data_IF_310738163549
#
_entry.id   IF_310738163549
#
_cell.length_a   1.000
_cell.length_b   1.000
_cell.length_c   1.000
_cell.angle_alpha   90.00
_cell.angle_beta   90.00
_cell.angle_gamma   90.00
#
_symmetry.space_group_name_H-M   'P 1'
#
loop_
_entity.id
_entity.type
_entity.pdbx_description
1 polymer ?
#
# COMPACT_ATOMS: atom_id res chain seq x y z
N UNK A 1 -62.60 -31.78 -7.28
CA UNK A 1 -62.85 -31.26 -8.62
C UNK A 1 -62.89 -29.62 -9.17
N UNK A 2 -62.18 -29.77 -10.75
CA UNK A 2 -62.83 -28.89 -11.60
C UNK A 2 -63.85 -28.52 -11.16
N UNK A 3 -64.08 -26.81 -11.26
CA UNK A 3 -64.72 -26.11 -12.76
C UNK A 3 -63.54 -24.88 -12.77
N UNK A 4 -62.62 -24.85 -14.15
CA UNK A 4 -62.95 -24.33 -14.98
C UNK A 4 -63.59 -22.71 -14.91
N UNK A 5 -63.18 -20.94 -15.01
CA UNK A 5 -61.97 -20.99 -16.61
C UNK A 5 -62.68 -20.36 -17.30
N UNK A 6 -62.73 -18.80 -17.97
CA UNK A 6 -62.59 -18.02 -19.21
C UNK A 6 -62.00 -17.15 -18.94
N UNK A 7 -60.88 -16.65 -20.06
CA UNK A 7 -60.43 -15.93 -21.05
C UNK A 7 -61.18 -14.93 -21.60
N UNK A 8 -61.27 -14.59 -22.48
CA UNK A 8 -60.23 -14.71 -23.71
C UNK A 8 -60.13 -13.46 -24.67
N UNK A 9 -58.70 -12.78 -24.83
CA UNK A 9 -58.49 -12.08 -26.25
C UNK A 9 -58.58 -11.39 -26.87
N UNK A 10 -57.36 -9.97 -27.25
CA UNK A 10 -57.64 -9.60 -28.38
C UNK A 10 -56.11 -8.58 -28.73
N UNK A 11 -55.17 -8.32 -29.61
CA UNK A 11 -55.10 -8.85 -30.95
C UNK A 11 -55.32 -6.91 -32.03
N UNK A 12 -54.61 -6.55 -32.98
CA UNK A 12 -53.18 -7.30 -33.46
C UNK A 12 -52.58 -5.86 -33.96
N UNK A 13 -51.54 -6.05 -35.38
CA UNK A 13 -51.05 -6.51 -35.48
C UNK A 13 -49.25 -6.90 -35.94
N UNK A 14 -48.35 -6.09 -36.11
CA UNK A 14 -48.36 -6.32 -37.96
C UNK A 14 -46.47 -6.53 -38.39
N UNK A 15 -46.50 -7.27 -39.31
CA UNK A 15 -45.30 -7.39 -39.66
C UNK A 15 -44.78 -7.36 -41.29
N UNK A 16 -43.67 -7.57 -41.47
CA UNK A 16 -42.55 -7.28 -42.53
C UNK A 16 -41.12 -7.10 -42.49
N UNK A 17 -40.13 -7.73 -43.01
CA UNK A 17 -39.79 -8.21 -43.93
C UNK A 17 -39.00 -7.46 -45.51
N UNK A 18 -38.51 -6.92 -46.08
CA UNK A 18 -37.77 -8.65 -46.71
C UNK A 18 -36.13 -7.74 -46.49
N UNK A 19 -35.13 -8.95 -46.69
CA UNK A 19 -33.68 -8.68 -47.58
C UNK A 19 -33.50 -8.55 -49.01
N UNK A 20 -32.43 -8.20 -49.47
CA UNK A 20 -31.99 -9.00 -50.50
C UNK A 20 -30.81 -8.54 -50.99
N UNK A 21 -30.19 -9.16 -52.53
CA UNK A 21 -28.48 -9.02 -52.79
C UNK A 21 -28.02 -8.11 -53.31
N UNK A 22 -26.61 -8.23 -53.14
CA UNK A 22 -25.44 -7.46 -53.77
C UNK A 22 -25.68 -7.51 -55.23
N UNK A 23 -24.51 -7.09 -55.80
CA UNK A 23 -23.91 -6.49 -57.16
C UNK A 23 -22.83 -5.62 -56.88
N UNK A 24 -21.47 -5.73 -57.33
CA UNK A 24 -20.37 -4.75 -57.50
C UNK A 24 -20.57 -3.53 -58.55
N UNK A 25 -19.51 -2.80 -58.73
CA UNK A 25 -19.31 -2.72 -60.01
C UNK A 25 -17.08 -2.43 -59.74
N UNK A 26 -16.37 -3.06 -60.75
CA UNK A 26 -14.80 -2.13 -60.72
C UNK A 26 -14.67 -1.38 -61.81
N UNK A 27 -14.53 -0.21 -61.05
CA UNK A 27 -13.98 1.22 -62.12
C UNK A 27 -12.76 2.08 -61.38
N UNK A 28 -11.42 2.03 -62.14
CA UNK A 28 -10.76 2.85 -62.68
C UNK A 28 -10.49 3.98 -61.59
N UNK A 29 -9.19 3.50 -60.86
CA UNK A 29 -8.30 4.95 -60.85
C UNK A 29 -8.07 6.09 -60.34
N UNK A 30 -7.95 6.55 -59.49
CA UNK A 30 -7.29 8.24 -59.28
C UNK A 30 -6.41 8.54 -58.30
N UNK A 31 -5.11 8.62 -58.46
CA UNK A 31 -4.23 9.02 -57.22
C UNK A 31 -3.81 9.55 -57.05
N UNK A 32 -4.71 9.73 -55.79
CA UNK A 32 -3.89 11.11 -54.91
C UNK A 32 -3.03 9.95 -53.56
N UNK A 33 -1.65 10.81 -53.06
CA UNK A 33 -0.80 10.13 -52.43
C UNK A 33 -1.28 10.80 -51.24
N UNK A 34 -2.35 10.05 -50.05
CA UNK A 34 -2.80 10.69 -48.23
C UNK A 34 -1.38 10.78 -47.80
N UNK A 35 -0.99 11.52 -47.19
CA UNK A 35 0.12 11.41 -46.53
C UNK A 35 -0.16 10.38 -45.43
N UNK A 36 1.17 9.92 -44.60
CA UNK A 36 1.24 8.45 -43.50
C UNK A 36 0.97 9.53 -42.78
N UNK A 37 0.79 11.06 -42.50
CA UNK A 37 0.55 11.79 -41.19
C UNK A 37 -0.92 11.64 -40.21
N UNK A 38 -1.52 11.46 -40.98
CA UNK A 38 -3.08 11.48 -40.63
C UNK A 38 -4.09 9.96 -39.90
N UNK A 39 -2.93 8.86 -39.63
CA UNK A 39 -4.06 8.07 -39.32
C UNK A 39 -2.25 7.88 -38.00
N UNK A 40 -2.07 9.20 -36.66
CA UNK A 40 -1.54 9.33 -35.90
C UNK A 40 -2.72 9.29 -35.11
N UNK A 41 -2.49 7.65 -34.14
CA UNK A 41 -3.76 8.16 -32.82
C UNK A 41 -3.08 8.64 -31.84
N UNK A 42 -3.63 9.73 -30.84
CA UNK A 42 -3.30 10.26 -29.84
C UNK A 42 -2.20 9.77 -28.95
N UNK A 43 -1.53 8.98 -29.00
CA UNK A 43 -0.52 8.43 -28.31
C UNK A 43 0.77 8.99 -28.90
N UNK A 44 0.60 9.19 -30.33
CA UNK A 44 2.31 9.53 -31.24
C UNK A 44 1.97 11.30 -31.11
N UNK A 45 1.37 12.02 -30.42
CA UNK A 45 1.89 13.38 -30.43
C UNK A 45 2.55 13.75 -28.78
N UNK A 46 2.60 12.89 -28.03
CA UNK A 46 3.85 12.93 -26.85
C UNK A 46 5.38 13.49 -26.95
N UNK A 47 5.37 14.29 -28.06
CA UNK A 47 6.66 14.73 -28.70
C UNK A 47 7.54 15.57 -27.70
N UNK A 48 8.39 15.37 -26.85
CA UNK A 48 9.45 15.95 -25.95
C UNK A 48 9.16 17.55 -25.57
N UNK A 49 7.62 18.17 -25.42
CA UNK A 49 7.83 19.06 -25.15
C UNK A 49 7.91 19.74 -23.63
N UNK A 50 7.28 20.85 -23.44
CA UNK A 50 7.23 21.46 -22.00
C UNK A 50 5.86 20.43 -21.42
N UNK A 51 5.73 20.10 -20.11
CA UNK A 51 5.03 19.67 -19.27
C UNK A 51 3.63 20.29 -18.75
N UNK A 52 2.64 19.91 -19.05
CA UNK A 52 1.36 20.44 -18.85
C UNK A 52 1.72 21.25 -17.25
N UNK A 53 0.91 22.52 -17.27
CA UNK A 53 1.09 23.05 -15.95
C UNK A 53 -0.50 22.47 -15.45
N UNK A 54 -0.53 22.68 -14.10
CA UNK A 54 -1.88 22.86 -13.03
C UNK A 54 -1.95 23.89 -12.31
N UNK A 55 -3.05 24.28 -12.42
CA UNK A 55 -3.34 25.85 -11.66
C UNK A 55 -3.08 25.60 -10.08
N UNK A 56 -2.71 26.40 -9.24
CA UNK A 56 -2.78 26.36 -7.43
C UNK A 56 -4.71 26.35 -7.70
N UNK A 57 -5.05 25.81 -6.61
CA UNK A 57 -6.07 25.25 -6.40
C UNK A 57 -6.97 24.25 -6.83
N UNK A 58 -6.29 24.17 -8.03
CA UNK A 58 -7.27 22.85 -9.08
C UNK A 58 -7.28 21.68 -8.11
N UNK A 59 -7.03 21.17 -7.46
CA UNK A 59 -7.90 20.10 -5.72
C UNK A 59 -8.75 20.75 -5.55
N UNK A 60 -9.14 22.01 -5.03
CA UNK A 60 -10.32 22.31 -4.29
C UNK A 60 -12.04 21.90 -5.09
N UNK A 61 -11.83 21.75 -6.24
CA UNK A 61 -12.63 21.27 -7.05
C UNK A 61 -13.51 20.42 -7.40
N UNK A 62 -12.46 19.09 -6.86
CA UNK A 62 -12.69 17.67 -7.18
C UNK A 62 -12.79 17.28 -5.70
N UNK A 63 -13.46 16.02 -6.17
CA UNK A 63 -13.56 14.91 -5.28
C UNK A 63 -12.12 13.65 -4.60
N UNK A 64 -12.13 13.84 -6.21
CA UNK A 64 -10.96 12.68 -6.11
C UNK A 64 -9.24 13.48 -6.36
N UNK A 65 -8.62 13.09 -5.30
CA UNK A 65 -6.99 14.07 -4.53
C UNK A 65 -6.45 13.09 -4.87
N UNK A 66 -5.54 13.04 -5.82
CA UNK A 66 -4.79 12.28 -6.50
C UNK A 66 -3.44 12.78 -7.24
N UNK A 67 -2.26 12.50 -7.83
CA UNK A 67 -1.29 13.18 -8.34
C UNK A 67 -1.78 13.89 -9.78
N UNK A 68 -2.98 13.66 -10.49
CA UNK A 68 -3.81 14.37 -11.57
C UNK A 68 -4.29 15.48 -11.31
N UNK A 69 -4.59 16.25 -10.16
CA UNK A 69 -5.15 17.37 -9.17
C UNK A 69 -3.74 18.13 -8.21
N UNK A 70 -2.84 17.67 -8.58
CA UNK A 70 -2.26 18.35 -7.41
C UNK A 70 -1.19 19.54 -8.45
N UNK A 71 -1.41 20.72 -8.06
CA UNK A 71 -0.72 21.98 -8.89
C UNK A 71 0.76 22.14 -8.71
N UNK A 72 0.88 22.68 -10.03
CA UNK A 72 2.10 22.68 -10.32
C UNK A 72 2.91 23.84 -8.70
N UNK A 73 4.60 23.17 -8.47
CA UNK A 73 5.29 23.96 -7.67
C UNK A 73 6.36 23.75 -7.55
N UNK A 74 7.50 25.16 -6.93
CA UNK A 74 8.80 25.24 -7.15
C UNK A 74 9.28 25.96 -7.91
N UNK A 75 10.53 26.65 -7.54
CA UNK A 75 11.15 27.90 -8.36
C UNK A 75 11.35 28.30 -9.41
N UNK A 76 11.82 26.74 -10.16
CA UNK A 76 12.11 26.30 -11.43
C UNK A 76 10.93 25.79 -12.04
N UNK A 77 9.44 25.85 -11.49
CA UNK A 77 8.54 25.28 -12.85
C UNK A 77 8.01 26.16 -14.12
N UNK A 78 9.05 27.26 -14.37
CA UNK A 78 9.16 27.66 -15.22
C UNK A 78 10.37 27.78 -16.29
N UNK A 79 11.19 26.84 -15.81
CA UNK A 79 12.36 26.42 -16.67
C UNK A 79 12.00 25.49 -17.69
N UNK A 80 11.68 26.09 -18.33
CA UNK A 80 11.18 24.90 -19.94
C UNK A 80 12.35 24.05 -20.31
N UNK A 81 13.60 24.89 -20.35
CA UNK A 81 14.99 24.08 -20.80
C UNK A 81 14.72 23.02 -19.68
N UNK A 82 15.05 22.88 -18.22
CA UNK A 82 14.98 22.01 -17.18
C UNK A 82 13.82 21.20 -17.43
N UNK A 83 12.68 21.28 -17.45
CA UNK A 83 11.35 20.72 -17.21
C UNK A 83 11.21 19.91 -18.90
N UNK A 84 11.49 20.71 -19.77
CA UNK A 84 11.73 19.99 -20.85
C UNK A 84 13.06 18.55 -21.04
N UNK A 85 13.96 18.83 -20.62
CA UNK A 85 14.94 17.88 -20.37
C UNK A 85 14.43 16.63 -19.77
N UNK A 86 13.66 17.02 -18.43
CA UNK A 86 12.94 15.85 -17.87
C UNK A 86 12.00 15.24 -18.49
N UNK A 87 11.29 15.83 -19.28
CA UNK A 87 10.20 15.11 -20.10
C UNK A 87 11.26 14.34 -21.04
N UNK A 88 11.87 14.97 -21.89
CA UNK A 88 12.77 13.96 -22.94
C UNK A 88 13.31 12.76 -22.32
N UNK A 89 14.03 13.13 -21.29
CA UNK A 89 14.54 11.81 -20.48
C UNK A 89 13.46 10.90 -20.21
N UNK A 90 12.66 11.00 -19.94
CA UNK A 90 11.27 9.72 -19.96
C UNK A 90 10.84 9.10 -21.26
N UNK A 91 10.94 10.28 -22.15
CA UNK A 91 9.90 9.83 -23.18
C UNK A 91 11.25 8.99 -24.53
N UNK A 92 12.38 9.49 -23.80
CA UNK A 92 13.73 8.56 -24.84
C UNK A 92 14.85 9.09 -23.83
N UNK A 93 15.38 8.44 -22.56
CA UNK A 93 16.84 8.76 -22.42
C UNK A 93 18.03 8.37 -22.99
N UNK A 94 18.62 9.35 -23.06
CA UNK A 94 20.10 9.39 -23.62
C UNK A 94 21.21 8.65 -22.47
N UNK A 95 22.26 8.32 -23.41
CA UNK A 95 23.31 7.54 -22.59
C UNK A 95 23.99 7.98 -21.42
N UNK A 96 23.45 9.48 -21.09
CA UNK A 96 24.03 10.25 -19.96
C UNK A 96 22.97 10.31 -18.56
N UNK A 97 21.67 9.79 -18.83
CA UNK A 97 20.54 9.62 -17.92
C UNK A 97 20.25 7.44 -17.50
N UNK A 98 20.91 8.09 -16.15
CA UNK A 98 21.15 6.33 -15.16
C UNK A 98 18.95 6.55 -15.00
N UNK A 99 18.36 5.33 -15.68
CA UNK A 99 16.81 5.30 -15.51
C UNK A 99 16.80 4.15 -14.19
N UNK A 100 15.74 4.45 -13.60
CA UNK A 100 15.76 3.26 -12.70
C UNK A 100 14.49 3.33 -12.33
N UNK A 101 13.46 2.09 -11.85
CA UNK A 101 12.24 2.01 -12.76
C UNK A 101 11.83 1.46 -10.82
N UNK A 102 10.92 1.36 -10.17
CA UNK A 102 10.10 1.10 -9.03
C UNK A 102 9.50 -0.30 -9.21
N UNK A 103 9.30 -0.73 -8.02
CA UNK A 103 8.72 -2.24 -8.04
C UNK A 103 7.09 -2.48 -9.12
N UNK A 104 7.01 -2.93 -9.85
CA UNK A 104 6.04 -3.16 -11.25
C UNK A 104 5.79 -2.20 -11.80
N UNK A 105 6.99 -1.07 -12.04
CA UNK A 105 6.76 -0.31 -12.82
C UNK A 105 7.00 -0.61 -14.62
N UNK A 106 6.11 -0.44 -15.23
CA UNK A 106 6.71 -1.08 -16.87
C UNK A 106 7.20 0.35 -17.57
N UNK A 107 8.49 0.12 -18.03
CA UNK A 107 9.77 0.74 -18.77
C UNK A 107 9.02 1.36 -20.00
N UNK A 108 9.39 2.03 -20.55
CA UNK A 108 9.01 3.11 -21.88
C UNK A 108 8.59 4.42 -21.57
N UNK A 109 7.90 4.76 -22.51
CA UNK A 109 7.59 6.91 -22.44
C UNK A 109 6.09 7.11 -21.86
N UNK A 110 6.28 8.04 -21.29
CA UNK A 110 4.44 8.15 -20.84
C UNK A 110 3.90 7.96 -21.18
N UNK A 111 2.69 7.47 -20.63
CA UNK A 111 1.65 6.80 -21.14
C UNK A 111 0.12 7.94 -21.65
N UNK A 112 0.63 9.20 -20.57
CA UNK A 112 -0.25 9.92 -20.97
C UNK A 112 0.37 11.02 -21.09
N UNK A 113 -0.11 12.83 -21.23
CA UNK A 113 0.74 14.03 -21.38
C UNK A 113 1.31 14.20 -20.25
N UNK A 114 2.28 14.15 -20.16
CA UNK A 114 2.94 14.39 -18.66
C UNK A 114 2.57 15.66 -18.10
N UNK A 115 2.41 16.22 -17.01
CA UNK A 115 2.10 17.16 -16.12
C UNK A 115 3.35 17.21 -15.42
N UNK A 116 3.40 19.15 -14.91
CA UNK A 116 4.63 18.82 -13.47
C UNK A 116 3.74 19.12 -12.16
N UNK A 117 4.64 18.58 -11.52
CA UNK A 117 4.03 18.42 -10.07
C UNK A 117 4.84 19.36 -9.23
N UNK A 118 6.35 19.07 -9.54
CA UNK A 118 7.10 20.25 -9.12
C UNK A 118 8.81 20.12 -10.28
N UNK A 119 9.19 21.67 -10.13
CA UNK A 119 10.24 21.64 -10.15
C UNK A 119 11.18 22.97 -9.38
N UNK A 120 12.50 22.47 -9.07
CA UNK A 120 13.16 23.01 -8.21
C UNK A 120 14.80 22.79 -7.80
N UNK A 121 15.85 23.65 -7.04
CA UNK A 121 16.91 23.33 -6.16
C UNK A 121 16.69 22.51 -5.05
N UNK A 122 16.68 21.23 -4.93
CA UNK A 122 16.87 20.44 -3.46
C UNK A 122 18.23 19.61 -2.79
N UNK A 123 18.61 20.31 -1.75
CA UNK A 123 19.89 19.40 -1.73
C UNK A 123 20.87 19.49 -2.33
N UNK A 124 20.76 20.54 -3.57
CA UNK A 124 22.13 20.53 -3.97
C UNK A 124 21.76 20.30 -5.72
N UNK A 125 20.83 19.23 -5.98
CA UNK A 125 20.37 19.21 -7.24
C UNK A 125 18.86 19.81 -7.38
N UNK A 126 19.22 19.70 -8.93
CA UNK A 126 17.83 20.59 -9.60
C UNK A 126 17.07 18.88 -9.91
N UNK A 127 15.50 19.27 -9.60
CA UNK A 127 14.80 18.24 -9.45
C UNK A 127 13.49 19.04 -9.94
N UNK A 128 13.21 17.58 -11.04
CA UNK A 128 11.37 17.55 -11.24
C UNK A 128 11.43 16.48 -11.01
N UNK A 129 9.64 17.23 -10.81
CA UNK A 129 8.67 15.54 -10.38
C UNK A 129 7.39 15.90 -11.69
N UNK A 130 7.14 14.91 -12.67
CA UNK A 130 5.82 14.70 -13.29
C UNK A 130 5.23 13.43 -12.95
N UNK A 131 4.33 13.67 -13.85
CA UNK A 131 3.09 12.37 -13.81
C UNK A 131 2.14 12.19 -14.88
N UNK A 132 2.18 11.35 -15.14
CA UNK A 132 1.31 10.80 -16.76
C UNK A 132 -0.05 10.49 -16.16
N UNK A 133 -0.56 10.42 -15.74
CA UNK A 133 -1.38 10.04 -14.96
C UNK A 133 -1.51 8.11 -14.47
N UNK A 134 -0.53 7.14 -14.58
CA UNK A 134 -0.54 6.05 -13.96
C UNK A 134 0.78 5.86 -13.49
N UNK A 135 1.90 6.92 -13.36
CA UNK A 135 3.03 7.02 -13.03
C UNK A 135 3.99 8.03 -12.55
N UNK A 136 4.70 8.20 -11.87
CA UNK A 136 5.53 9.17 -11.34
C UNK A 136 6.87 9.31 -12.09
N UNK A 137 7.41 10.41 -12.58
CA UNK A 137 8.87 10.35 -12.77
C UNK A 137 9.71 11.23 -12.09
N UNK A 138 10.26 11.31 -11.61
CA UNK A 138 11.40 12.23 -10.42
C UNK A 138 13.01 12.15 -11.21
N UNK A 139 12.96 13.41 -12.53
CA UNK A 139 14.44 13.80 -12.86
C UNK A 139 15.02 14.30 -11.88
N UNK A 140 16.62 13.83 -11.96
CA UNK A 140 17.23 14.81 -10.85
C UNK A 140 19.10 15.10 -11.52
N UNK A 141 19.49 16.31 -11.62
CA UNK A 141 20.62 16.78 -12.39
C UNK A 141 21.67 17.22 -11.26
N UNK A 142 22.39 16.55 -10.98
CA UNK A 142 23.42 16.74 -9.59
C UNK A 142 25.06 16.33 -10.42
N UNK A 143 26.14 17.61 -10.10
CA UNK A 143 27.28 17.36 -10.51
C UNK A 143 27.73 16.65 -12.08
N UNK A 144 26.80 17.30 -13.05
CA UNK A 144 27.01 16.76 -14.12
C UNK A 144 26.10 15.49 -14.89
N UNK A 145 26.01 14.54 -13.44
CA UNK A 145 25.16 13.71 -13.40
C UNK A 145 23.43 13.34 -14.04
N UNK A 146 22.94 12.94 -14.78
CA UNK A 146 21.58 12.72 -15.08
C UNK A 146 20.64 11.40 -14.61
N UNK A 147 19.74 11.81 -13.71
CA UNK A 147 18.74 10.32 -13.26
C UNK A 147 17.37 10.68 -13.34
N UNK A 148 16.67 9.55 -13.62
CA UNK A 148 15.26 9.46 -13.88
C UNK A 148 14.90 8.09 -13.11
N UNK A 149 14.30 8.69 -12.12
CA UNK A 149 13.30 6.88 -11.11
C UNK A 149 11.83 7.35 -11.53
N UNK A 150 11.40 6.01 -11.87
CA UNK A 150 10.28 6.06 -12.35
C UNK A 150 9.57 4.79 -11.18
N UNK A 151 8.01 5.40 -11.27
CA UNK A 151 7.78 4.36 -10.33
C UNK A 151 5.92 4.60 -10.42
N UNK A 152 4.71 3.68 -10.12
CA UNK A 152 3.48 3.41 -10.28
C UNK A 152 3.04 4.50 -9.16
N UNK A 153 1.57 5.13 -10.06
CA UNK A 153 0.55 5.88 -9.45
C UNK A 153 -0.42 6.39 -9.21
N UNK A 154 -0.74 5.12 -10.36
CA UNK A 154 -2.31 4.22 -10.03
C UNK A 154 -2.60 3.83 -8.39
N UNK A 155 -3.52 3.53 -8.81
CA UNK A 155 -4.61 2.77 -7.55
C UNK A 155 -3.94 3.92 -5.78
N UNK A 156 -4.01 5.21 -6.12
CA UNK A 156 -3.38 6.18 -5.15
C UNK A 156 -4.63 7.28 -5.10
N UNK A 157 -4.57 7.14 -3.85
CA UNK A 157 -6.02 7.96 -3.01
C UNK A 157 -5.21 9.45 -1.86
N UNK A 158 -6.61 9.58 -1.31
CA UNK A 158 -6.28 11.57 -0.76
C UNK A 158 -5.16 10.80 0.12
N UNK A 159 -4.56 10.25 0.73
CA UNK A 159 -3.25 9.85 1.69
C UNK A 159 -2.55 9.34 0.89
N UNK A 160 -2.29 7.80 0.15
CA UNK A 160 -1.35 7.87 -0.23
C UNK A 160 -0.52 8.48 -1.68
N UNK A 161 -1.21 9.40 -1.76
CA UNK A 161 -0.84 10.43 -2.84
C UNK A 161 -0.63 12.00 -2.38
N UNK A 162 -0.41 12.05 -0.78
CA UNK A 162 0.14 13.21 -0.10
C UNK A 162 1.42 13.56 0.10
N UNK A 163 2.51 12.21 0.04
CA UNK A 163 3.68 12.61 -0.32
C UNK A 163 4.37 11.63 -1.20
N UNK A 164 5.85 12.25 -1.80
CA UNK A 164 6.68 12.14 -3.07
C UNK A 164 7.96 12.18 -2.49
N UNK A 165 8.91 11.48 -2.44
CA UNK A 165 10.21 11.53 -2.25
C UNK A 165 10.79 12.78 -3.27
N UNK A 166 11.69 13.64 -3.01
CA UNK A 166 12.30 14.24 -3.96
C UNK A 166 13.94 13.99 -3.80
N UNK A 167 14.23 13.55 -2.69
CA UNK A 167 16.11 13.84 -2.04
C UNK A 167 15.86 12.88 -1.06
N UNK A 168 16.91 12.03 -1.37
CA UNK A 168 17.75 11.28 -0.19
C UNK A 168 18.97 11.60 0.21
N UNK A 169 19.53 12.30 1.24
CA UNK A 169 20.85 12.25 1.49
C UNK A 169 21.45 11.75 2.89
N UNK A 170 22.67 12.21 2.90
CA UNK A 170 23.13 11.78 4.34
C UNK A 170 22.10 12.66 5.68
N UNK A 171 21.94 13.79 5.37
CA UNK A 171 21.30 14.79 6.06
C UNK A 171 19.30 13.99 6.61
N UNK A 172 19.14 12.80 5.64
CA UNK A 172 17.62 12.86 6.11
C UNK A 172 17.28 12.49 4.35
N UNK A 173 15.57 12.71 4.17
CA UNK A 173 14.60 12.67 3.45
C UNK A 173 13.82 13.57 3.04
N UNK A 174 13.57 14.42 2.18
CA UNK A 174 13.09 15.42 1.34
C UNK A 174 11.98 14.81 0.77
N UNK A 175 10.83 15.27 1.08
CA UNK A 175 9.45 14.92 0.34
C UNK A 175 8.65 16.22 -0.12
N UNK A 176 7.99 16.16 -1.05
CA UNK A 176 7.19 17.24 -1.97
C UNK A 176 5.85 16.47 -1.14
N UNK A 177 5.37 17.09 -0.39
CA UNK A 177 3.76 16.92 0.14
C UNK A 177 2.70 17.50 -1.16
N UNK A 178 1.26 16.69 -1.24
CA UNK A 178 0.17 16.94 -1.47
C UNK A 178 -0.44 18.23 -1.11
N UNK A 179 -0.77 19.55 -2.41
CA UNK A 179 -1.21 20.74 -2.00
C UNK A 179 -2.85 21.21 -1.17
N UNK A 180 -3.38 19.85 -0.57
CA UNK A 180 -4.24 19.38 0.42
C UNK A 180 -3.92 19.33 1.96
N UNK A 181 -2.87 19.07 1.97
CA UNK A 181 -1.97 18.57 3.75
C UNK A 181 -1.89 20.01 4.17
N UNK A 182 -2.33 20.23 5.27
CA UNK A 182 -2.50 21.46 6.31
C UNK A 182 -1.32 21.64 7.16
N UNK A 183 -0.71 20.48 7.66
CA UNK A 183 0.42 20.26 8.70
C UNK A 183 1.19 19.13 8.14
N UNK A 184 2.87 18.77 8.55
CA UNK A 184 3.53 17.98 9.00
C UNK A 184 4.46 18.01 9.99
N UNK A 185 4.80 16.55 10.40
CA UNK A 185 5.29 16.18 11.25
C UNK A 185 5.97 14.97 11.18
N UNK A 186 7.30 14.58 12.27
CA UNK A 186 7.59 13.06 12.18
C UNK A 186 7.13 12.52 13.63
N UNK A 187 7.09 11.42 13.54
CA UNK A 187 6.74 10.35 14.79
C UNK A 187 7.31 9.61 14.36
N UNK A 188 7.96 8.96 15.54
CA UNK A 188 8.60 7.48 15.89
C UNK A 188 7.87 6.39 16.07
N UNK A 189 7.67 5.66 15.40
CA UNK A 189 6.65 4.24 16.02
C UNK A 189 7.07 3.75 17.13
N UNK A 190 8.62 3.32 17.69
CA UNK A 190 8.67 2.99 18.56
C UNK A 190 8.87 3.92 20.23
N UNK A 191 8.25 4.74 20.03
CA UNK A 191 7.57 5.52 21.40
C UNK A 191 6.58 6.37 20.85
N UNK A 192 5.01 5.04 21.05
CA UNK A 192 3.87 5.61 20.77
C UNK A 192 3.72 7.17 21.82
N UNK A 193 3.74 7.16 22.97
CA UNK A 193 3.72 8.20 23.87
C UNK A 193 4.70 9.73 23.29
N UNK A 194 5.26 9.55 22.74
CA UNK A 194 6.27 11.00 22.59
C UNK A 194 5.12 11.52 21.76
N UNK A 195 5.14 13.08 21.74
CA UNK A 195 4.48 14.13 20.72
C UNK A 195 5.30 13.89 19.27
N UNK A 196 4.47 13.86 18.28
CA UNK A 196 5.21 14.22 17.42
C UNK A 196 6.15 15.74 16.64
N UNK A 197 7.50 15.28 16.45
CA UNK A 197 7.83 16.06 15.93
C UNK A 197 7.56 17.45 14.75
N UNK A 198 6.99 18.70 14.70
CA UNK A 198 7.02 19.55 13.59
C UNK A 198 7.85 19.99 12.80
N UNK A 199 7.16 19.17 11.50
CA UNK A 199 7.87 19.06 10.05
C UNK A 199 8.11 20.38 9.53
N UNK A 200 9.03 21.63 9.38
CA UNK A 200 8.82 22.66 8.55
C UNK A 200 8.26 22.31 6.84
N UNK A 201 7.60 22.89 6.77
CA UNK A 201 7.11 23.27 4.88
C UNK A 201 7.21 24.50 3.93
N UNK A 202 7.88 24.48 3.39
CA UNK A 202 8.50 25.67 2.56
C UNK A 202 8.24 25.57 1.37
N UNK A 203 7.07 25.80 0.65
CA UNK A 203 6.46 25.67 -1.46
C UNK A 203 6.18 24.19 -1.53
N UNK A 204 5.86 23.38 -0.29
CA UNK A 204 5.47 22.01 -0.38
C UNK A 204 6.58 20.96 -0.10
N UNK A 205 7.67 20.90 -0.07
CA UNK A 205 8.85 20.70 0.56
C UNK A 205 9.25 20.30 1.61
N UNK A 206 9.52 19.30 2.35
CA UNK A 206 9.48 18.84 3.45
C UNK A 206 10.84 19.56 4.40
N UNK A 207 11.38 20.17 4.96
CA UNK A 207 12.34 19.88 6.08
C UNK A 207 12.81 18.21 5.81
N UNK A 208 14.19 18.04 6.16
CA UNK A 208 15.18 16.49 6.14
C UNK A 208 14.47 15.99 7.24
N UNK A 209 13.85 14.67 7.19
CA UNK A 209 12.99 13.64 8.34
C UNK A 209 14.15 12.70 8.43
N UNK A 210 14.31 12.04 9.35
CA UNK A 210 15.57 11.12 9.43
C UNK A 210 15.27 10.09 8.43
N UNK A 211 16.16 9.18 7.98
CA UNK A 211 16.04 8.19 6.48
C UNK A 211 15.89 6.90 7.63
N UNK A 212 14.36 6.34 7.02
CA UNK A 212 13.98 5.09 7.76
C UNK A 212 14.77 4.00 7.43
N UNK A 213 16.02 4.02 6.72
CA UNK A 213 16.64 2.79 6.64
C UNK A 213 18.26 2.99 6.94
N UNK A 214 18.31 3.94 7.73
CA UNK A 214 19.53 4.48 8.98
C UNK A 214 18.96 4.46 10.15
N UNK A 215 17.92 4.84 10.41
CA UNK A 215 17.15 4.73 11.84
C UNK A 215 16.37 3.94 12.46
N UNK A 216 16.10 2.69 11.02
CA UNK A 216 15.72 1.56 11.57
C UNK A 216 16.79 0.56 11.80
N UNK A 217 18.06 0.83 12.13
CA UNK A 217 19.15 -0.24 12.00
C UNK A 217 19.29 -0.64 13.43
N UNK A 218 18.86 -1.65 13.94
CA UNK A 218 18.36 -2.62 15.11
C UNK A 218 17.33 -1.93 16.06
N UNK A 219 16.29 -1.76 14.98
CA UNK A 219 14.67 -1.20 15.29
C UNK A 219 15.10 -0.04 16.46
N UNK A 220 16.15 0.94 16.94
CA UNK A 220 16.24 1.80 17.71
C UNK A 220 15.25 2.85 17.85
N UNK A 221 14.94 2.95 15.92
CA UNK A 221 13.75 3.77 15.93
C UNK A 221 13.00 3.58 14.73
N UNK A 222 11.53 3.93 13.85
CA UNK A 222 10.95 3.60 12.74
C UNK A 222 10.64 5.45 12.50
N UNK A 223 11.51 5.97 12.15
CA UNK A 223 10.62 7.34 11.67
C UNK A 223 9.62 6.91 10.78
N UNK A 224 7.91 7.70 10.93
CA UNK A 224 7.30 7.75 9.58
C UNK A 224 6.65 9.58 9.51
N UNK A 225 5.74 9.96 8.88
CA UNK A 225 5.44 11.34 8.18
C UNK A 225 4.20 11.31 8.58
N UNK A 226 3.74 12.07 9.69
CA UNK A 226 2.51 12.34 10.35
C UNK A 226 2.03 13.80 9.68
N UNK A 227 1.02 13.45 8.68
CA UNK A 227 0.24 14.40 8.08
C UNK A 227 -1.37 14.87 8.66
N UNK A 228 -2.04 15.67 8.38
CA UNK A 228 -3.25 16.27 8.90
C UNK A 228 -3.83 16.88 7.43
N UNK A 229 -4.69 16.48 6.95
CA UNK A 229 -5.85 17.14 6.19
C UNK A 229 -6.84 17.58 6.38
N UNK A 230 -7.91 18.37 6.36
CA UNK A 230 -9.42 18.26 6.55
C UNK A 230 -9.98 17.75 5.29
N UNK A 231 -9.24 17.11 4.05
CA UNK A 231 -9.65 17.02 2.79
C UNK A 231 -9.68 15.24 3.02
N UNK A 232 -8.62 15.29 3.56
CA UNK A 232 -7.87 13.78 3.51
C UNK A 232 -8.47 12.76 4.51
N UNK A 233 -8.66 13.15 5.50
CA UNK A 233 -9.06 12.30 7.03
C UNK A 233 -9.52 12.87 7.93
N UNK A 234 -10.34 13.89 7.31
CA UNK A 234 -11.31 14.49 8.43
C UNK A 234 -10.64 15.29 9.32
N UNK A 235 -9.39 15.62 9.53
CA UNK A 235 -8.45 16.23 10.14
C UNK A 235 -7.97 15.31 11.03
N UNK A 236 -8.04 14.33 11.26
CA UNK A 236 -7.26 13.15 11.80
C UNK A 236 -6.21 13.23 11.14
N UNK A 237 -4.63 12.55 12.39
CA UNK A 237 -3.63 12.26 11.75
C UNK A 237 -3.51 10.87 10.89
N UNK A 238 -2.53 10.92 10.22
CA UNK A 238 -2.55 10.23 9.09
C UNK A 238 -1.18 9.53 8.92
N UNK A 239 -0.90 8.40 8.93
CA UNK A 239 0.84 7.86 8.87
C UNK A 239 1.40 7.48 7.53
N UNK A 240 2.42 8.21 7.05
CA UNK A 240 2.85 7.73 6.07
C UNK A 240 4.35 6.98 6.20
N UNK A 241 5.04 5.82 5.80
CA UNK A 241 6.29 5.09 6.23
C UNK A 241 6.86 5.47 4.34
N UNK A 242 8.49 5.58 4.81
CA UNK A 242 9.46 5.69 3.83
C UNK A 242 10.11 4.16 4.02
N UNK A 243 9.08 3.85 2.98
CA UNK A 243 10.19 1.95 2.48
C UNK A 243 10.98 2.29 1.56
N UNK A 244 11.27 3.48 0.93
CA UNK A 244 12.76 3.30 0.44
C UNK A 244 12.20 4.05 -1.23
N UNK A 245 10.51 4.13 -1.69
CA UNK A 245 10.31 3.78 -3.08
C UNK A 245 10.05 5.41 -3.26
N UNK A 246 9.08 5.96 -4.58
CA UNK A 246 9.07 7.71 -4.99
C UNK A 246 7.98 7.98 -3.77
N UNK A 247 6.70 7.28 -3.76
CA UNK A 247 5.59 7.58 -2.81
C UNK A 247 5.84 6.99 -1.32
N UNK A 248 5.26 7.86 -0.46
CA UNK A 248 5.28 7.46 0.74
C UNK A 248 3.87 6.52 0.69
N UNK A 249 4.31 5.14 1.45
CA UNK A 249 3.46 3.88 2.29
C UNK A 249 2.37 4.42 3.15
N UNK A 250 1.21 4.41 2.95
CA UNK A 250 0.16 4.69 3.92
C UNK A 250 -0.16 3.30 5.09
N UNK A 251 0.35 4.05 5.79
CA UNK A 251 0.29 3.00 7.65
C UNK A 251 -1.49 3.47 7.95
N UNK A 252 -2.30 2.19 8.30
CA UNK A 252 -3.63 1.73 8.54
C UNK A 252 -3.41 0.15 9.94
N UNK A 253 -4.19 0.47 10.71
CA UNK A 253 -4.13 -0.20 11.51
C UNK A 253 -6.18 -0.40 11.91
N UNK A 254 -5.73 -2.27 12.26
CA UNK A 254 -7.44 -2.51 12.63
C UNK A 254 -7.42 -3.37 13.59
N UNK A 255 -8.70 -3.09 14.57
CA UNK A 255 -8.36 -3.41 15.77
C UNK A 255 -9.06 -5.24 15.93
N UNK A 256 -8.94 -5.66 17.48
CA UNK A 256 -9.73 -6.93 17.14
C UNK A 256 -11.29 -6.91 16.62
N UNK A 257 -11.85 -7.87 16.49
CA UNK A 257 -13.39 -7.85 16.50
C UNK A 257 -14.77 -7.50 17.85
N UNK A 258 -13.66 -8.08 18.60
CA UNK A 258 -14.26 -7.80 20.82
C UNK A 258 -14.29 -5.83 20.16
N UNK A 259 -13.47 -5.03 19.34
CA UNK A 259 -13.92 -3.68 19.77
C UNK A 259 -14.53 -3.35 18.43
N UNK A 260 -15.54 -2.14 18.67
CA UNK A 260 -16.13 -1.86 17.46
C UNK A 260 -15.38 -1.45 16.78
N UNK A 261 -15.32 -1.45 15.13
CA UNK A 261 -14.68 -0.94 14.12
C UNK A 261 -15.64 -0.93 13.08
N UNK A 262 -15.90 -0.47 11.96
CA UNK A 262 -16.30 -0.23 10.77
C UNK A 262 -16.49 -1.53 9.54
N UNK A 263 -15.56 -2.47 9.79
CA UNK A 263 -15.00 -3.28 9.19
C UNK A 263 -14.02 -3.17 7.67
N UNK A 264 -13.58 -2.07 8.00
CA UNK A 264 -12.51 -0.94 7.61
C UNK A 264 -11.06 -0.90 8.25
N UNK A 265 -10.00 -0.80 8.11
CA UNK A 265 -8.75 -0.22 8.83
C UNK A 265 -9.37 0.66 9.20
N UNK A 266 -8.67 1.62 10.37
CA UNK A 266 -8.11 3.13 10.82
C UNK A 266 -6.98 3.60 10.53
N UNK A 267 -7.25 5.15 10.44
CA UNK A 267 -5.45 5.51 10.50
C UNK A 267 -4.40 5.04 11.36
N UNK A 268 -3.32 4.90 11.28
CA UNK A 268 -1.91 3.99 12.31
C UNK A 268 -2.26 5.25 13.66
N UNK A 269 -2.50 6.08 13.51
CA UNK A 269 -2.84 7.26 14.90
C UNK A 269 -4.20 7.22 15.20
N UNK A 270 -5.52 6.59 14.76
CA UNK A 270 -6.71 7.08 15.09
C UNK A 270 -6.55 6.76 17.04
N UNK A 271 -6.14 6.14 17.57
CA UNK A 271 -5.85 5.30 19.12
C UNK A 271 -5.01 6.00 19.39
N UNK A 272 -4.42 5.86 21.00
CA UNK A 272 -3.51 5.34 21.74
C UNK A 272 -3.18 4.10 21.30
N UNK A 273 -3.94 2.78 21.81
CA UNK A 273 -3.97 1.70 20.99
C UNK A 273 -3.35 1.26 19.86
N UNK A 274 -3.67 1.84 18.59
CA UNK A 274 -3.29 2.02 17.09
C UNK A 274 -1.56 2.18 17.22
N UNK A 275 -1.42 3.39 17.60
CA UNK A 275 0.39 3.76 18.17
C UNK A 275 1.17 2.46 19.13
N UNK A 276 0.31 2.17 19.95
CA UNK A 276 0.64 1.20 21.25
C UNK A 276 0.86 -0.46 20.42
N UNK A 277 -0.10 -0.58 19.42
CA UNK A 277 0.29 -1.94 18.87
C UNK A 277 1.22 -1.86 17.58
N UNK A 278 0.94 -0.59 17.03
CA UNK A 278 2.55 -0.18 15.88
C UNK A 278 3.67 0.09 16.45
N UNK A 279 3.73 0.54 17.58
CA UNK A 279 5.18 0.52 18.69
C UNK A 279 5.93 -0.77 19.00
N UNK A 280 4.73 -1.89 18.69
CA UNK A 280 5.10 -3.32 18.99
C UNK A 280 5.27 -4.15 17.59
N UNK A 281 5.01 -3.60 16.35
CA UNK A 281 4.69 -4.23 15.08
C UNK A 281 6.28 -3.99 14.24
N UNK A 282 6.69 -2.28 14.43
CA UNK A 282 6.80 -1.07 13.53
C UNK A 282 8.36 -1.36 13.07
N UNK A 283 9.18 -2.63 13.64
CA UNK A 283 10.17 -3.35 13.34
C UNK A 283 10.05 -4.32 11.80
N UNK A 284 8.89 -4.73 11.69
CA UNK A 284 8.57 -5.40 10.67
C UNK A 284 8.91 -4.84 9.37
N UNK A 285 8.54 -3.22 10.00
CA UNK A 285 8.64 -2.52 8.24
C UNK A 285 9.77 -2.35 7.50
N UNK A 286 10.47 -3.05 8.04
CA UNK A 286 12.22 -3.09 7.45
C UNK A 286 12.25 -4.39 6.71
N UNK A 287 11.64 -5.46 6.81
CA UNK A 287 11.34 -5.86 5.71
C UNK A 287 10.58 -6.20 4.79
N UNK A 288 9.43 -4.95 4.74
CA UNK A 288 8.80 -4.73 3.85
C UNK A 288 9.36 -3.30 2.21
N UNK A 289 10.53 -3.06 2.31
CA UNK A 289 11.25 -1.95 2.05
C UNK A 289 11.46 -2.15 0.34
N UNK A 290 11.00 -1.48 -0.31
CA UNK A 290 11.59 -1.94 -1.57
C UNK A 290 10.51 -2.78 -2.17
N UNK A 291 9.15 -2.52 -2.05
CA UNK A 291 8.54 -3.58 -3.00
C UNK A 291 6.98 -2.93 -3.30
N UNK A 292 7.24 -1.81 -3.55
CA UNK A 292 6.09 -0.87 -4.05
C UNK A 292 5.08 -0.23 -3.39
N UNK A 293 4.79 -0.73 -2.23
CA UNK A 293 4.15 -0.96 -1.63
C UNK A 293 3.05 1.00 -1.37
N UNK A 294 1.72 0.44 -1.75
CA UNK A 294 0.99 1.99 -1.53
C UNK A 294 0.21 2.00 0.10
N UNK A 295 -0.04 1.05 0.73
CA UNK A 295 -0.69 0.78 1.70
C UNK A 295 0.09 -0.22 2.87
N UNK A 296 0.23 -0.45 4.10
CA UNK A 296 0.39 -1.48 4.91
C UNK A 296 -0.36 -1.13 6.01
N UNK A 297 -1.14 -2.40 6.54
CA UNK A 297 -2.32 -2.47 7.28
C UNK A 297 -2.02 -3.34 8.43
N UNK A 298 -1.76 -3.07 9.46
CA UNK A 298 -2.04 -3.77 11.20
C UNK A 298 -2.97 -4.61 11.53
N UNK A 299 -3.22 -5.84 11.79
CA UNK A 299 -4.54 -6.32 11.93
C UNK A 299 -4.21 -6.76 12.95
N UNK A 300 -4.51 -6.07 14.05
CA UNK A 300 -5.16 -7.06 15.59
C UNK A 300 -5.97 -8.39 15.56
N UNK A 301 -6.08 -9.30 15.03
CA UNK A 301 -6.96 -10.81 14.82
C UNK A 301 -7.24 -11.54 15.72
N UNK A 302 -6.32 -12.40 16.50
CA UNK A 302 -6.82 -12.83 17.64
C UNK A 302 -6.04 -12.29 19.10
N UNK A 303 -6.88 -11.93 20.50
CA UNK A 303 -6.26 -11.91 21.92
C UNK A 303 -6.54 -13.76 22.49
N UNK A 304 -5.70 -13.86 23.68
CA UNK A 304 -5.87 -14.95 25.04
C UNK A 304 -5.38 -14.78 25.98
N UNK A 305 -5.61 -15.37 26.75
CA UNK A 305 -4.55 -15.31 28.32
C UNK A 305 -3.45 -16.62 27.68
N UNK A 306 -2.61 -16.24 28.16
CA UNK A 306 -1.42 -17.66 28.25
C UNK A 306 -0.99 -18.46 29.84
N UNK A 307 -0.87 -19.21 29.93
CA UNK A 307 -1.17 -20.28 30.81
C UNK A 307 -0.12 -20.09 31.84
N UNK A 308 -0.53 -20.62 33.19
CA UNK A 308 0.63 -19.88 34.48
C UNK A 308 0.13 -18.10 34.86
N UNK A 309 -0.49 -17.77 34.75
CA UNK A 309 -1.14 -16.49 34.98
C UNK A 309 -0.36 -15.37 34.47
N UNK A 310 0.29 -15.79 33.40
CA UNK A 310 1.46 -14.85 32.32
C UNK A 310 1.03 -13.95 31.67
N UNK A 311 -0.77 -13.49 31.41
CA UNK A 311 -1.18 -12.47 30.89
C UNK A 311 -1.40 -12.34 29.99
N UNK A 312 -2.58 -11.28 29.29
CA UNK A 312 -3.18 -11.63 27.99
C UNK A 312 -2.13 -11.24 26.84
N UNK A 313 -2.07 -12.22 25.22
CA UNK A 313 -0.86 -12.30 24.77
C UNK A 313 -1.79 -11.80 23.17
N UNK A 314 -1.14 -11.09 22.56
CA UNK A 314 -1.88 -10.87 21.14
C UNK A 314 -1.36 -11.56 20.22
N UNK A 315 -2.05 -11.34 18.50
CA UNK A 315 -1.51 -12.20 17.24
C UNK A 315 -1.94 -10.44 16.37
N UNK A 316 -1.25 -10.07 15.49
CA UNK A 316 -1.04 -9.07 14.34
C UNK A 316 -0.86 -10.00 13.36
N UNK A 317 -1.29 -9.40 12.09
CA UNK A 317 -1.13 -9.65 11.07
C UNK A 317 -0.25 -8.34 10.27
N UNK A 318 0.58 -8.13 9.79
CA UNK A 318 0.76 -7.10 9.05
C UNK A 318 0.73 -7.23 7.47
N UNK A 319 -0.10 -6.42 6.60
CA UNK A 319 -0.22 -6.71 5.09
C UNK A 319 0.26 -5.76 4.51
N UNK A 320 1.14 -5.46 3.80
CA UNK A 320 1.75 -4.95 2.51
C UNK A 320 1.36 -4.71 1.39
N UNK A 321 0.13 -3.93 1.16
CA UNK A 321 -0.40 -3.64 -0.27
C UNK A 321 -0.22 -3.14 -1.17
N UNK A 322 0.34 -3.83 -2.62
CA UNK A 322 1.13 -3.45 -3.72
C UNK A 322 -0.16 -3.09 -4.35
N UNK A 323 0.16 -2.04 -5.74
CA UNK A 323 -1.02 -1.55 -6.96
C UNK A 323 -1.99 -2.66 -7.40
N UNK A 324 -1.68 -4.00 -7.33
CA UNK A 324 -2.60 -5.13 -7.85
C UNK A 324 -3.31 -5.68 -6.72
N UNK A 325 -3.26 -4.74 -5.17
CA UNK A 325 -3.70 -6.06 -3.96
C UNK A 325 -3.44 -6.99 -3.80
N UNK A 326 -2.20 -7.42 -3.88
CA UNK A 326 -1.30 -8.72 -3.22
C UNK A 326 -0.29 -8.05 -2.57
N UNK A 327 0.83 -8.68 -2.57
CA UNK A 327 2.08 -8.12 -1.60
C UNK A 327 2.20 -8.59 -0.10
N UNK A 328 2.95 -8.55 0.55
CA UNK A 328 3.98 -9.39 1.82
C UNK A 328 3.23 -9.45 3.09
N UNK A 329 3.01 -10.66 3.80
CA UNK A 329 2.05 -10.88 5.54
C UNK A 329 3.21 -11.30 5.96
N UNK A 330 3.35 -10.33 6.85
CA UNK A 330 4.13 -11.09 8.23
C UNK A 330 2.90 -10.96 9.42
N UNK A 331 3.23 -12.07 9.59
CA UNK A 331 2.32 -12.69 11.39
C UNK A 331 3.26 -12.61 12.34
N UNK A 332 2.75 -12.02 12.84
CA UNK A 332 3.46 -11.89 14.55
C UNK A 332 2.88 -11.99 15.68
N UNK A 333 3.64 -13.20 16.67
CA UNK A 333 3.18 -13.14 18.15
C UNK A 333 3.68 -12.33 19.08
N UNK A 334 2.66 -11.78 19.66
CA UNK A 334 3.21 -10.76 20.97
C UNK A 334 2.72 -11.61 22.24
N UNK A 335 3.81 -11.98 23.01
CA UNK A 335 3.76 -11.82 24.61
C UNK A 335 3.22 -11.11 25.29
N UNK A 336 2.69 -10.78 26.48
CA UNK A 336 2.27 -9.77 27.45
C UNK A 336 3.67 -9.02 27.76
N UNK A 337 3.39 -7.58 27.41
CA UNK A 337 4.07 -6.75 27.69
C UNK A 337 5.03 -6.90 27.07
N UNK A 338 5.22 -7.55 26.03
CA UNK A 338 6.52 -7.32 24.73
C UNK A 338 6.58 -5.70 24.34
N UNK A 339 8.23 -5.44 23.85
CA UNK A 339 7.88 -4.02 22.83
C UNK A 339 8.31 -5.30 21.51
N UNK A 340 8.58 -3.96 20.45
CA UNK A 340 8.54 -4.35 19.55
C UNK A 340 9.83 -5.64 19.21
N UNK A 341 10.94 -5.22 19.53
CA UNK A 341 12.02 -6.38 19.94
C UNK A 341 11.60 -7.66 20.45
N UNK A 342 10.38 -7.73 21.19
CA UNK A 342 9.78 -8.65 21.86
C UNK A 342 8.87 -9.68 21.36
N UNK A 343 8.26 -8.97 19.93
CA UNK A 343 7.20 -9.22 18.98
C UNK A 343 7.92 -10.59 17.87
N UNK A 344 7.65 -11.40 18.11
CA UNK A 344 7.87 -12.74 17.40
C UNK A 344 7.58 -12.80 15.68
N UNK A 345 8.29 -12.39 14.86
CA UNK A 345 7.94 -12.91 13.06
C UNK A 345 7.43 -14.53 13.57
N UNK A 346 6.32 -15.12 13.28
CA UNK A 346 5.86 -16.42 13.06
C UNK A 346 6.22 -16.84 11.90
N UNK A 347 6.10 -16.46 10.90
CA UNK A 347 5.39 -16.75 9.22
C UNK A 347 5.64 -15.20 8.86
N UNK A 348 6.08 -15.45 6.94
CA UNK A 348 6.25 -14.72 6.23
C UNK A 348 5.57 -15.29 4.92
N UNK A 349 4.50 -14.82 4.48
CA UNK A 349 4.04 -14.99 3.25
C UNK A 349 4.15 -14.06 1.96
N UNK A 350 4.54 -14.62 0.98
CA UNK A 350 4.81 -13.61 -0.02
C UNK A 350 3.95 -13.72 -1.52
N UNK A 351 3.82 -12.23 -1.66
CA UNK A 351 2.43 -12.15 -2.56
C UNK A 351 1.04 -12.90 -2.20
N UNK A 352 0.66 -12.75 -0.88
CA UNK A 352 -0.41 -13.35 -0.12
C UNK A 352 -1.75 -12.87 -0.12
N UNK A 353 -2.85 -13.24 -0.53
CA UNK A 353 -4.04 -12.22 -0.17
C UNK A 353 -4.31 -12.94 1.51
N UNK A 354 -3.91 -13.49 1.85
CA UNK A 354 -3.91 -13.54 3.95
C UNK A 354 -3.88 -12.24 4.55
N UNK A 355 -5.07 -12.10 5.66
CA UNK A 355 -5.26 -10.90 6.06
C UNK A 355 -5.60 -9.65 5.45
N UNK A 356 -6.34 -10.27 4.34
CA UNK A 356 -7.30 -9.21 3.52
C UNK A 356 -8.58 -9.07 3.84
N UNK A 357 -9.46 -8.32 3.71
CA UNK A 357 -10.66 -8.25 3.87
C UNK A 357 -11.37 -9.99 3.13
N UNK A 358 -10.98 -10.30 1.78
CA UNK A 358 -11.98 -11.31 1.16
C UNK A 358 -10.79 -12.94 1.88
N UNK A 359 -9.84 -12.57 2.44
CA UNK A 359 -9.17 -13.69 3.08
C UNK A 359 -8.65 -13.77 4.36
N UNK A 360 -9.64 -13.35 5.45
CA UNK A 360 -9.59 -12.81 7.11
C UNK A 360 -10.08 -14.16 7.52
N UNK A 361 -10.16 -15.23 7.28
CA UNK A 361 -10.05 -16.93 7.79
C UNK A 361 -8.59 -17.30 7.94
N UNK A 362 -7.76 -16.82 9.00
CA UNK A 362 -6.66 -17.64 9.31
C UNK A 362 -6.79 -18.07 10.56
N UNK A 363 -6.03 -19.13 10.79
CA UNK A 363 -5.13 -19.54 12.41
C UNK A 363 -3.34 -19.34 12.09
N UNK A 364 -3.00 -19.01 13.15
CA UNK A 364 -1.70 -18.86 13.47
C UNK A 364 -0.95 -19.98 14.84
N UNK A 365 -0.11 -20.39 14.56
CA UNK A 365 0.38 -20.81 15.76
C UNK A 365 2.26 -20.93 15.87
N UNK A 366 2.61 -20.69 17.04
CA UNK A 366 3.76 -21.19 17.49
C UNK A 366 4.13 -21.73 18.75
N UNK A 367 5.54 -21.85 19.00
CA UNK A 367 5.72 -22.75 20.31
C UNK A 367 6.30 -21.33 21.23
N UNK A 368 5.57 -21.21 23.06
CA UNK A 368 5.74 -20.22 23.70
C UNK A 368 6.11 -21.34 25.01
N UNK A 369 7.03 -19.87 25.44
CA UNK A 369 7.78 -20.75 26.60
C UNK A 369 7.24 -19.54 28.50
N UNK A 370 7.00 -20.18 28.98
CA UNK A 370 6.70 -19.25 30.04
C UNK A 370 7.64 -19.25 31.39
N UNK A 371 6.80 -18.28 31.85
CA UNK A 371 8.20 -17.96 32.86
C UNK A 371 8.85 -18.75 33.73
N UNK A 372 8.12 -20.35 33.98
CA UNK A 372 9.00 -21.27 34.42
C UNK A 372 9.39 -21.85 33.74
N UNK A 373 9.48 -21.86 32.59
CA UNK A 373 10.28 -23.08 31.42
C UNK A 373 9.60 -23.77 31.08
N UNK A 374 8.56 -23.73 31.50
CA UNK A 374 7.09 -24.47 30.61
C UNK A 374 7.28 -24.47 29.38
N UNK A 375 6.62 -25.53 28.69
CA UNK A 375 6.71 -24.99 26.90
C UNK A 375 5.48 -25.20 26.37
N UNK A 376 5.12 -24.40 25.47
CA UNK A 376 3.69 -24.86 25.26
C UNK A 376 3.11 -24.50 23.63
N UNK A 377 2.80 -25.18 22.90
CA UNK A 377 2.18 -25.26 22.06
C UNK A 377 0.92 -23.91 21.62
N UNK A 378 1.21 -22.96 21.23
CA UNK A 378 -0.10 -21.62 21.32
C UNK A 378 -0.38 -21.66 20.11
N UNK A 379 -2.05 -21.56 19.66
CA UNK A 379 -2.48 -21.18 18.44
C UNK A 379 -4.07 -20.40 18.68
N UNK A 380 -3.75 -19.45 17.52
CA UNK A 380 -5.15 -18.88 17.64
C UNK A 380 -5.74 -18.08 16.27
N UNK A 381 -7.16 -18.62 16.20
CA UNK A 381 -7.53 -17.81 14.99
C UNK A 381 -8.58 -17.20 15.27
N UNK A 382 -9.02 -16.33 13.80
CA UNK A 382 -9.73 -15.29 13.48
C UNK A 382 -11.01 -15.85 14.17
N UNK A 383 -12.63 -14.75 14.17
CA UNK A 383 -13.36 -14.38 15.07
C UNK A 383 -14.45 -15.69 14.33
N UNK A 384 -14.42 -16.77 12.87
CA UNK A 384 -14.75 -16.86 12.11
C UNK A 384 -14.50 -19.07 12.51
N UNK A 385 -13.29 -18.79 12.80
CA UNK A 385 -12.70 -19.95 13.39
C UNK A 385 -13.67 -20.56 15.00
N UNK A 386 -13.81 -21.95 14.38
CA UNK A 386 -14.92 -22.58 16.02
C UNK A 386 -14.13 -23.74 16.39
N UNK A 387 -12.81 -24.49 15.62
CA UNK A 387 -12.22 -24.99 16.38
C UNK A 387 -10.75 -25.29 15.87
N UNK A 388 -9.87 -25.10 16.49
CA UNK A 388 -8.39 -25.70 15.96
C UNK A 388 -8.11 -26.90 16.81
N UNK A 389 -6.79 -27.78 16.35
CA UNK A 389 -6.61 -29.15 16.03
C UNK A 389 -5.31 -29.15 15.55
N UNK A 390 -4.29 -29.32 16.92
CA UNK A 390 -3.00 -29.32 16.68
C UNK A 390 -2.93 -31.18 16.26
N UNK A 391 -2.02 -31.84 15.60
CA UNK A 391 -1.44 -33.24 14.76
C UNK A 391 0.07 -33.62 14.81
N UNK A 392 0.60 -34.55 15.25
CA UNK A 392 1.75 -35.08 14.97
C UNK A 392 2.48 -35.14 16.10
N UNK A 393 3.77 -34.18 16.02
CA UNK A 393 4.61 -33.72 17.00
C UNK A 393 4.12 -33.40 18.59
N UNK A 394 2.51 -32.77 18.33
CA UNK A 394 2.11 -32.42 19.55
C UNK A 394 0.61 -32.73 19.42
N UNK A 395 -0.33 -33.29 20.13
CA UNK A 395 -1.65 -33.19 19.81
C UNK A 395 -2.48 -33.10 20.04
N UNK A 396 -3.59 -32.28 20.39
CA UNK A 396 -4.71 -31.95 21.23
C UNK A 396 -5.58 -30.72 20.09
N UNK A 397 -6.76 -30.60 20.91
CA UNK A 397 -7.88 -29.85 19.82
C UNK A 397 -8.83 -28.96 21.10
N UNK A 398 -9.23 -27.67 20.77
CA UNK A 398 -10.19 -27.13 21.33
C UNK A 398 -11.31 -26.60 20.61
N UNK A 399 -12.72 -26.40 21.10
CA UNK A 399 -13.98 -26.42 19.88
C UNK A 399 -13.87 -24.53 20.07
N UNK A 400 -12.75 -24.05 20.06
CA UNK A 400 -12.74 -22.44 20.38
C UNK A 400 -12.41 -21.65 19.08
N UNK A 401 -12.21 -20.38 19.44
CA UNK A 401 -10.79 -19.67 18.00
C UNK A 401 -9.40 -19.71 18.90
N UNK A 402 -9.22 -20.37 19.78
CA UNK A 402 -7.56 -20.99 20.47
C UNK A 402 -7.76 -22.01 20.95
N UNK A 403 -6.14 -22.19 20.81
CA UNK A 403 -5.66 -23.67 21.08
C UNK A 403 -4.68 -23.84 22.21
N UNK A 404 -4.05 -23.79 23.44
CA UNK A 404 -3.13 -24.24 24.19
C UNK A 404 -2.87 -25.64 24.20
N UNK A 405 -1.48 -26.43 24.23
CA UNK A 405 -1.40 -27.32 24.55
C UNK A 405 -0.18 -27.42 25.22
N UNK A 406 0.12 -28.05 26.65
CA UNK A 406 1.11 -28.05 27.43
C UNK A 406 2.45 -29.08 26.83
N UNK A 407 3.57 -28.96 25.97
CA UNK A 407 4.74 -29.64 25.59
C UNK A 407 5.35 -30.38 26.71
N UNK A 408 5.24 -32.40 27.18
CA UNK A 408 5.52 -32.82 27.55
C UNK A 408 6.73 -32.65 28.03
N UNK A 409 7.35 -33.05 29.27
CA UNK A 409 8.70 -32.36 29.68
C UNK A 409 9.63 -33.50 29.03
N UNK A 410 9.13 -34.38 28.91
CA UNK A 410 10.04 -35.63 28.57
C UNK A 410 10.57 -35.45 26.66
N UNK A 411 9.50 -34.58 25.62
CA UNK A 411 9.60 -34.17 24.35
C UNK A 411 10.68 -33.35 24.42
N UNK A 412 11.79 -33.93 23.08
CA UNK A 412 12.86 -33.30 23.22
C UNK A 412 13.32 -32.00 22.57
N UNK A 413 14.41 -30.78 22.79
CA UNK A 413 14.89 -29.61 22.85
C UNK A 413 14.12 -28.62 21.45
N UNK A 414 14.55 -29.80 20.88
CA UNK A 414 13.91 -29.31 19.23
C UNK A 414 12.46 -30.28 18.47
N UNK A 415 11.39 -29.56 18.62
CA UNK A 415 10.28 -30.01 17.80
C UNK A 415 9.94 -29.78 16.85
N UNK A 416 9.83 -30.67 16.08
CA UNK A 416 8.93 -30.80 14.64
C UNK A 416 7.58 -29.89 14.38
N UNK A 417 7.50 -29.19 13.73
CA UNK A 417 5.90 -28.37 13.68
C UNK A 417 5.23 -29.50 13.63
N UNK A 418 3.74 -29.05 14.55
CA UNK A 418 2.91 -29.59 14.49
C UNK A 418 1.86 -29.20 12.91
N UNK A 419 0.96 -30.60 12.57
CA UNK A 419 0.24 -30.20 12.06
C UNK A 419 -1.31 -29.44 12.41
N UNK A 420 -1.34 -28.45 12.38
CA UNK A 420 -2.21 -26.72 12.62
C UNK A 420 -3.14 -26.75 11.66
N UNK A 421 -4.81 -27.62 11.87
CA UNK A 421 -5.96 -27.15 11.47
C UNK A 421 -7.06 -26.58 12.02
N UNK A 422 -7.65 -25.42 11.39
CA UNK A 422 -8.47 -24.71 12.14
C UNK A 422 -10.08 -24.96 10.95
N UNK A 423 -11.53 -25.12 11.73
CA UNK A 423 -12.49 -25.42 11.45
C UNK A 423 -13.38 -23.81 11.47
N UNK A 424 -13.88 -23.26 10.27
CA UNK A 424 -14.29 -22.61 10.24
C UNK A 424 -16.13 -22.31 10.40
N UNK A 425 -16.63 -21.36 10.79
CA UNK A 425 -18.25 -21.78 10.92
C UNK A 425 -18.85 -21.81 9.78
N UNK A 426 -18.27 -21.31 8.35
CA UNK A 426 -18.53 -21.58 7.30
C UNK A 426 -18.68 -23.04 6.47
N UNK A 427 -18.20 -23.76 7.39
CA UNK A 427 -17.67 -25.40 6.68
C UNK A 427 -16.24 -25.37 6.26
N UNK A 428 -15.18 -24.06 6.31
CA UNK A 428 -14.26 -24.23 5.46
C UNK A 428 -13.12 -24.81 6.54
N UNK A 429 -11.82 -25.87 5.88
CA UNK A 429 -10.47 -25.97 6.44
C UNK A 429 -9.67 -25.49 6.74
N UNK A 430 -9.31 -24.78 7.55
CA UNK A 430 -7.96 -23.90 6.81
C UNK A 430 -6.62 -24.41 7.84
N UNK A 431 -5.60 -24.09 7.22
CA UNK A 431 -4.16 -24.38 6.95
C UNK A 431 -3.64 -23.68 8.64
N UNK A 432 -2.41 -23.62 9.43
CA UNK A 432 -2.52 -23.16 10.36
C UNK A 432 -0.60 -22.98 9.56
N UNK A 433 -0.39 -21.08 10.37
CA UNK A 433 0.33 -20.17 9.58
C UNK A 433 1.65 -20.53 10.65
N UNK A 434 2.99 -20.94 10.81
CA UNK A 434 3.77 -20.81 12.19
C UNK A 434 5.00 -21.93 11.13
#
# INVERSE_FOLDING_TARGET
WRRTAVAVVAAATVVATVAWYATSPAGSTASNASNPAEQAGPAAQVGGGAPRMIAAGAWTTTTRLDFAVWSTRGARAGDEALTGRAVRAWTAPDDKVTVTLGPGTQAGPPLGAPHLLYAGDVAGAAVVLVADGSRLARYTEENGRRHLAVAPADDSDERSASAVVLRRESGGVRMLLAPWVDSAAVRDLRRPEDESAALTVTDGVTAPMPDAATAAKGCVGVPVLELRSARAADDHPYLLADLGELSATHLTYMPPPDYFHTGRPSEAASSERALDVWSRTACALDTMRGQGLRLVNNWEFAHFDLPEASGEAMWSCMHGFDRKGGGDVVVQFLPPGASATGAQTVNRLTDSPACSRPSNDIVAYTWWRSRTGTRYLVAAGTRDVVKVTATGSVTGSADSRQLVVKVPTSAPAAIAPPQITANVRNGTVVRGIG
#
